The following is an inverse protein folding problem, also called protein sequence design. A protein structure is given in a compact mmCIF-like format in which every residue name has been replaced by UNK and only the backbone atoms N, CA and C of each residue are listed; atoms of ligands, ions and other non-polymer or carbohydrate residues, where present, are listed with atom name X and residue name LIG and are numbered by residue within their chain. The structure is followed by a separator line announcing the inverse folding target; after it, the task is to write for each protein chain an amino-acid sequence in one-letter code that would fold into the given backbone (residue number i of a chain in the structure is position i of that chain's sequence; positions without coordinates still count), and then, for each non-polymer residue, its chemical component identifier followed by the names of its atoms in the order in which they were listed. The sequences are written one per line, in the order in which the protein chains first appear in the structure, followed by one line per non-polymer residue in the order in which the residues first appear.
data_IF_781256541204
#
_entry.id   IF_781256541204
#
_cell.length_a   1.000
_cell.length_b   1.000
_cell.length_c   1.000
_cell.angle_alpha   90.00
_cell.angle_beta   90.00
_cell.angle_gamma   90.00
#
_symmetry.space_group_name_H-M   'P 1'
#
loop_
_entity.id
_entity.type
_entity.pdbx_description
1 polymer ?
#
# COMPACT_ATOMS: atom_id res chain seq x y z
N UNK A 1 -9.97 14.56 -3.15
CA UNK A 1 -9.25 14.90 -2.03
C UNK A 1 -7.87 15.59 -1.80
N UNK A 2 -7.09 14.62 -2.25
CA UNK A 2 -5.82 15.49 -2.21
C UNK A 2 -5.59 17.41 -2.14
N UNK A 3 -6.00 17.44 -3.52
CA UNK A 3 -6.37 19.28 -4.33
C UNK A 3 -6.92 20.07 -2.40
N UNK A 4 -7.76 19.00 -1.73
CA UNK A 4 -8.61 19.74 -0.96
C UNK A 4 -7.44 19.63 0.50
N UNK A 5 -6.66 19.26 0.80
CA UNK A 5 -6.42 18.65 2.26
C UNK A 5 -4.56 18.97 1.99
N UNK A 6 -3.97 18.79 1.35
CA UNK A 6 -2.70 18.67 1.12
C UNK A 6 -2.02 20.56 0.97
N UNK A 7 -1.21 20.78 1.83
CA UNK A 7 -1.03 22.08 2.03
C UNK A 7 -0.06 22.23 0.84
N UNK A 8 0.73 21.65 0.15
CA UNK A 8 1.51 22.00 -1.47
C UNK A 8 -0.08 21.78 -2.19
N UNK A 9 -0.78 21.06 -2.64
CA UNK A 9 -1.25 20.59 -3.22
C UNK A 9 -1.49 21.22 -4.88
N UNK A 10 0.07 21.22 -4.99
CA UNK A 10 -0.24 21.37 -6.47
C UNK A 10 -0.48 20.98 -7.86
N UNK A 11 -1.62 21.38 -8.78
CA UNK A 11 -2.22 20.82 -9.54
C UNK A 11 -1.70 19.80 -10.05
N UNK A 12 -0.44 20.09 -10.80
CA UNK A 12 0.44 19.35 -11.86
C UNK A 12 1.35 18.10 -11.31
N UNK A 13 1.69 18.41 -10.37
CA UNK A 13 2.63 17.92 -9.42
C UNK A 13 1.97 16.55 -8.89
N UNK A 14 0.29 16.89 -8.44
CA UNK A 14 -1.03 15.91 -7.61
C UNK A 14 -1.14 14.77 -8.71
N UNK A 15 -1.27 15.87 -9.87
CA UNK A 15 -2.07 15.26 -11.41
C UNK A 15 -0.72 14.33 -11.67
N UNK A 16 0.18 14.54 -11.67
CA UNK A 16 1.32 13.58 -12.65
C UNK A 16 1.84 12.83 -11.72
N UNK A 17 1.86 12.63 -10.35
CA UNK A 17 2.49 11.76 -9.37
C UNK A 17 1.03 10.57 -9.06
N UNK A 18 -0.14 11.21 -9.43
CA UNK A 18 -1.15 10.29 -9.30
C UNK A 18 -1.16 9.23 -10.44
N UNK A 19 -1.44 10.08 -11.75
CA UNK A 19 -1.00 9.15 -13.37
C UNK A 19 0.00 8.34 -13.31
N UNK A 20 1.02 8.74 -12.82
CA UNK A 20 2.50 7.83 -12.32
C UNK A 20 2.31 7.15 -11.86
N UNK A 21 1.77 6.95 -10.56
CA UNK A 21 1.62 5.48 -9.59
C UNK A 21 0.60 4.29 -10.18
N UNK A 22 -0.68 4.97 -10.21
CA UNK A 22 -2.09 4.38 -10.97
C UNK A 22 -1.95 3.88 -12.20
N UNK A 23 -1.46 4.37 -13.58
CA UNK A 23 -1.88 4.32 -14.93
C UNK A 23 -0.33 3.56 -15.12
N UNK A 24 0.54 3.33 -14.75
CA UNK A 24 1.86 3.29 -15.28
C UNK A 24 1.78 1.65 -15.90
N UNK A 25 0.53 1.06 -16.58
CA UNK A 25 0.37 -0.66 -16.52
C UNK A 25 1.20 -1.46 -16.91
N UNK A 26 2.53 -1.05 -17.64
CA UNK A 26 3.65 -1.42 -18.09
C UNK A 26 4.51 -2.09 -17.30
N UNK A 27 4.76 -1.69 -15.95
CA UNK A 27 5.60 -1.41 -14.88
C UNK A 27 5.14 -2.40 -13.97
N UNK A 28 5.45 -3.89 -13.58
CA UNK A 28 5.28 -4.89 -13.38
C UNK A 28 5.80 -4.44 -11.61
N UNK A 29 6.66 -3.66 -11.29
CA UNK A 29 6.94 -3.58 -9.68
C UNK A 29 5.87 -2.91 -8.92
N UNK A 30 4.86 -2.24 -10.10
CA UNK A 30 3.70 -1.31 -9.43
C UNK A 30 2.85 -2.38 -8.72
N UNK A 31 2.58 -3.45 -9.21
CA UNK A 31 1.58 -4.88 -9.19
C UNK A 31 1.70 -5.54 -8.51
N UNK A 32 3.40 -5.62 -7.70
CA UNK A 32 3.33 -6.17 -7.02
C UNK A 32 3.13 -6.37 -5.59
N UNK A 33 2.35 -7.78 -5.31
CA UNK A 33 1.48 -7.23 -3.79
C UNK A 33 2.26 -7.10 -2.43
N UNK A 34 3.73 -7.88 -2.80
CA UNK A 34 4.51 -7.27 -1.20
C UNK A 34 5.18 -6.10 -1.15
N UNK A 35 5.51 -5.56 -2.27
CA UNK A 35 5.94 -4.25 -2.68
C UNK A 35 5.07 -3.13 -2.02
N UNK A 36 3.98 -3.70 -2.62
CA UNK A 36 2.55 -2.51 -2.48
C UNK A 36 2.01 -2.70 -0.95
N UNK A 37 2.18 -3.64 -0.07
CA UNK A 37 1.48 -4.46 0.58
C UNK A 37 1.31 -3.28 1.78
N UNK A 38 0.48 -2.27 2.62
CA UNK A 38 0.37 -1.91 3.36
C UNK A 38 0.68 -1.91 4.96
N UNK A 39 0.73 -3.24 5.30
CA UNK A 39 1.41 -4.10 6.65
C UNK A 39 2.99 -4.09 6.23
N UNK A 40 3.07 -5.00 5.45
CA UNK A 40 4.48 -4.44 5.07
C UNK A 40 5.39 -3.66 5.07
N UNK A 41 4.63 -2.38 4.40
CA UNK A 41 5.49 -0.94 4.41
C UNK A 41 5.06 -0.70 5.65
N UNK A 42 4.24 -0.56 6.63
CA UNK A 42 4.22 0.19 7.65
C UNK A 42 5.44 -0.21 8.54
N UNK A 43 5.16 -1.95 8.68
CA UNK A 43 6.52 -2.68 9.36
C UNK A 43 7.70 -2.19 9.10
N UNK A 44 8.30 -1.90 8.26
CA UNK A 44 9.66 -1.50 7.50
C UNK A 44 9.69 -0.13 8.00
N UNK A 45 8.38 1.12 7.43
CA UNK A 45 9.21 1.83 7.86
C UNK A 45 8.98 2.85 9.64
N UNK A 46 7.95 2.57 9.92
CA UNK A 46 7.88 2.57 11.31
C UNK A 46 7.48 1.20 11.54
N UNK A 47 8.56 0.48 12.58
CA UNK A 47 8.26 -0.74 13.37
C UNK A 47 7.84 -0.86 14.66
N UNK A 48 7.62 0.37 15.40
CA UNK A 48 7.42 0.20 16.54
C UNK A 48 6.26 1.04 16.32
N UNK A 49 5.49 1.10 16.08
CA UNK A 49 3.71 1.29 15.46
C UNK A 49 3.41 2.25 16.38
N UNK A 50 3.96 3.51 17.07
CA UNK A 50 3.88 4.74 17.51
C UNK A 50 3.20 5.35 16.21
N UNK A 51 3.68 5.80 15.00
CA UNK A 51 2.90 6.09 14.06
C UNK A 51 1.39 5.81 13.54
N UNK A 52 0.38 4.59 14.13
CA UNK A 52 -0.23 3.94 13.93
C UNK A 52 -0.94 4.49 15.15
N UNK A 53 -0.53 4.83 16.34
CA UNK A 53 -1.01 4.71 18.04
C UNK A 53 -1.49 6.44 17.65
N UNK A 54 -0.76 7.36 16.74
CA UNK A 54 -0.75 8.60 17.05
C UNK A 54 -2.14 8.94 16.37
N UNK A 55 -2.05 8.50 15.06
CA UNK A 55 -3.47 8.94 14.68
C UNK A 55 -4.60 7.87 13.89
N UNK A 56 -4.34 6.77 14.78
CA UNK A 56 -5.67 5.62 14.86
C UNK A 56 -5.58 5.62 16.58
N UNK A 57 -5.99 6.51 17.62
CA UNK A 57 -6.16 6.26 19.15
C UNK A 57 -6.95 4.86 19.14
N UNK A 58 -7.95 4.57 18.31
CA UNK A 58 -8.39 3.14 19.15
C UNK A 58 -7.81 2.13 19.20
N UNK A 59 -6.08 2.12 18.51
CA UNK A 59 -5.25 1.24 18.45
C UNK A 59 -3.93 1.77 19.18
N UNK A 60 -4.17 2.74 19.88
CA UNK A 60 -3.19 2.55 21.14
C UNK A 60 -2.88 1.72 21.86
N UNK A 61 -3.68 1.34 22.27
CA UNK A 61 -3.29 -0.32 23.47
C UNK A 61 -2.82 -1.69 22.39
N UNK A 62 -2.81 -1.45 21.23
CA UNK A 62 -2.34 -2.27 20.40
C UNK A 62 -0.95 -2.88 20.82
N UNK A 63 -0.46 -3.90 21.20
CA UNK A 63 0.85 -4.69 21.03
C UNK A 63 1.67 -4.65 19.76
N UNK A 64 2.46 -4.20 19.97
CA UNK A 64 3.55 -3.95 18.38
C UNK A 64 3.43 -5.46 17.46
N UNK A 65 3.21 -6.67 18.03
CA UNK A 65 2.87 -7.57 17.18
C UNK A 65 1.53 -7.97 16.38
N UNK A 66 0.76 -7.62 16.74
CA UNK A 66 -0.67 -7.10 16.07
C UNK A 66 -1.09 -5.86 15.58
N UNK A 67 -0.41 -4.67 16.09
CA UNK A 67 -0.67 -3.29 15.63
C UNK A 67 -0.56 -2.98 13.48
N UNK A 68 -0.04 -3.92 13.53
CA UNK A 68 0.22 -3.91 11.72
C UNK A 68 -1.22 -4.98 10.97
N UNK A 69 -1.71 -5.89 11.67
CA UNK A 69 -2.38 -6.78 11.75
C UNK A 69 -3.49 -6.99 12.78
N UNK A 70 -4.41 -5.98 13.02
CA UNK A 70 -5.10 -6.31 14.48
C UNK A 70 -6.16 -6.91 14.39
N UNK A 71 -6.86 -7.68 13.27
CA UNK A 71 -7.52 -8.84 12.92
C UNK A 71 -6.99 -10.41 13.53
N UNK A 72 -5.41 -10.25 13.30
CA UNK A 72 -5.06 -11.35 13.27
C UNK A 72 -5.26 -11.92 15.51
N UNK A 73 -5.55 -10.94 16.04
CA UNK A 73 -5.07 -10.60 17.62
C UNK A 73 -6.81 -11.57 17.68
N UNK A 74 -5.74 -12.56 19.06
CA UNK A 74 -6.90 -13.24 20.04
C UNK A 74 -7.76 -12.45 20.44
N UNK A 75 -8.98 -12.54 21.27
CA UNK A 75 -9.89 -12.12 21.71
C UNK A 75 -9.93 -11.13 22.77
N UNK A 76 -8.58 -12.19 24.02
CA UNK A 76 -8.28 -11.54 24.85
C UNK A 76 -7.03 -10.72 24.71
N UNK A 77 -6.61 -10.58 23.69
CA UNK A 77 -5.84 -8.96 23.91
C UNK A 77 -6.50 -7.99 22.77
N UNK A 78 -7.42 -8.52 22.41
CA UNK A 78 -8.65 -7.08 21.74
C UNK A 78 -9.43 -6.87 23.11
N UNK A 79 -9.62 -7.32 23.92
CA UNK A 79 -10.24 -6.93 25.53
C UNK A 79 -9.15 -6.02 26.27
N UNK A 80 -7.84 -6.74 26.21
CA UNK A 80 -6.93 -6.57 26.67
C UNK A 80 -6.47 -4.69 26.32
N UNK A 81 -6.34 -4.65 24.88
CA UNK A 81 -6.44 -3.32 24.55
C UNK A 81 -7.83 -2.66 24.05
N UNK A 82 -8.41 -2.98 24.98
CA UNK A 82 -9.93 -1.90 25.05
C UNK A 82 -10.07 -1.47 23.52
N UNK A 83 -10.11 -2.43 22.63
CA UNK A 83 -10.54 -2.43 20.82
C UNK A 83 -10.77 -3.64 20.37
N UNK A 84 -11.79 -3.75 20.21
CA UNK A 84 -12.14 -4.82 19.37
C UNK A 84 -12.71 -4.62 17.62
N UNK A 85 -11.90 -5.79 17.36
CA UNK A 85 -12.21 -5.53 15.19
C UNK A 85 -13.33 -5.30 15.00
N UNK A 86 -14.07 -4.86 14.44
CA UNK A 86 -15.25 -4.97 13.77
C UNK A 86 -16.59 -3.84 14.79
N UNK A 87 -16.23 -3.32 16.09
CA UNK A 87 -17.04 -2.55 16.40
C UNK A 87 -16.37 -1.63 16.95
N UNK A 88 -14.97 -1.50 17.69
CA UNK A 88 -14.08 -0.05 17.73
C UNK A 88 -13.26 0.17 16.91
N UNK A 89 -12.67 -0.73 15.88
CA UNK A 89 -12.08 -0.54 14.69
C UNK A 89 -12.43 -1.54 13.87
N UNK A 90 -12.62 -0.81 12.27
CA UNK A 90 -13.58 -1.49 11.15
C UNK A 90 -12.77 -2.75 10.98
N UNK A 91 -13.28 -3.73 10.30
CA UNK A 91 -12.78 -4.81 9.76
C UNK A 91 -12.65 -4.46 8.68
N UNK A 92 -11.63 -4.80 8.21
CA UNK A 92 -10.88 -4.64 6.74
C UNK A 92 -12.12 -4.74 5.95
N UNK A 93 -11.79 -3.70 4.71
CA UNK A 93 -12.73 -3.45 3.69
C UNK A 93 -12.80 -4.47 2.55
N UNK A 94 -11.29 -4.77 2.60
CA UNK A 94 -10.99 -6.46 1.74
C UNK A 94 -9.44 -6.91 1.89
N UNK A 95 -9.64 -8.03 1.15
CA UNK A 95 -8.66 -8.84 1.42
C UNK A 95 -7.20 -8.70 -0.01
N UNK A 96 -6.12 -8.33 0.84
CA UNK A 96 -5.25 -7.24 -0.15
C UNK A 96 -5.01 -8.42 -0.96
N UNK A 97 -4.78 -9.67 -0.74
CA UNK A 97 -4.17 -10.37 -1.41
C UNK A 97 -5.08 -10.96 -2.57
N UNK A 98 -6.26 -11.45 -2.61
CA UNK A 98 -7.46 -11.30 -3.07
C UNK A 98 -7.21 -10.57 -4.40
N UNK A 99 -7.76 -9.18 -3.32
CA UNK A 99 -7.81 -7.92 -4.52
C UNK A 99 -6.37 -7.67 -5.62
N UNK A 100 -5.18 -7.67 -5.08
CA UNK A 100 -4.46 -7.22 -5.84
C UNK A 100 -3.58 -8.80 -6.92
N UNK A 101 -4.09 -9.61 -6.64
CA UNK A 101 -4.25 -10.57 -7.64
C UNK A 101 -4.93 -10.36 -8.91
N UNK A 102 -6.29 -10.15 -8.37
CA UNK A 102 -7.15 -9.77 -9.62
C UNK A 102 -7.15 -8.35 -10.33
N UNK A 103 -6.03 -7.14 -9.43
CA UNK A 103 -5.68 -6.50 -9.81
C UNK A 103 -5.09 -6.46 -10.77
N UNK A 104 -3.46 -7.21 -10.47
CA UNK A 104 -2.99 -7.45 -11.00
C UNK A 104 -2.68 -8.51 -12.87
N UNK A 105 -4.21 -9.44 -12.86
CA UNK A 105 -4.81 -10.37 -13.75
C UNK A 105 -4.94 -8.78 -15.12
N UNK A 106 -5.81 -8.10 -14.28
CA UNK A 106 -5.97 -6.70 -14.71
C UNK A 106 -5.24 -6.84 -15.82
N UNK A 107 -3.78 -5.88 -15.03
CA UNK A 107 -3.20 -5.08 -15.54
C UNK A 107 -2.44 -5.75 -16.65
N UNK A 108 -1.96 -7.06 -16.73
CA UNK A 108 -1.27 -7.95 -17.27
C UNK A 108 -2.43 -8.14 -18.90
N UNK A 109 -3.69 -8.10 -18.49
CA UNK A 109 -4.60 -7.86 -20.13
C UNK A 109 -4.55 -7.06 -20.75
N UNK A 110 -4.35 -5.73 -20.04
CA UNK A 110 -4.21 -4.79 -20.44
C UNK A 110 -2.71 -4.57 -21.42
N UNK A 111 -1.52 -4.96 -20.82
CA UNK A 111 -0.54 -5.01 -21.44
C UNK A 111 -0.37 -5.81 -22.37
N UNK A 112 -0.93 -7.42 -22.52
CA UNK A 112 -1.29 -8.21 -23.69
C UNK A 112 -2.41 -7.80 -24.78
N UNK A 113 -3.11 -6.96 -24.38
CA UNK A 113 -3.88 -6.22 -25.28
C UNK A 113 -3.13 -5.12 -26.56
N UNK A 114 -2.12 -4.79 -25.76
CA UNK A 114 -1.06 -3.75 -26.86
C UNK A 114 0.33 -4.30 -27.31
N UNK A 115 0.91 -4.23 -28.35
CA UNK A 115 1.89 -4.85 -28.77
C UNK A 115 3.13 -3.94 -28.21
N UNK A 116 2.73 -2.60 -28.08
CA UNK A 116 3.79 -1.37 -27.33
C UNK A 116 3.04 -0.39 -26.12
N UNK A 117 3.49 -0.53 -25.51
CA UNK A 117 3.23 0.72 -24.49
C UNK A 117 2.89 2.49 -25.67
N UNK A 118 2.24 2.70 -25.29
CA UNK A 118 1.69 4.05 -25.91
C UNK A 118 2.44 5.34 -25.02
N UNK A 119 3.19 6.57 -25.39
CA UNK A 119 3.47 7.41 -25.13
C UNK A 119 2.37 8.18 -24.05
N UNK A 120 3.18 7.58 -22.46
CA UNK A 120 2.30 8.10 -21.45
C UNK A 120 3.43 8.33 -20.50
N UNK A 121 2.75 9.06 -19.41
CA UNK A 121 3.67 9.23 -18.20
C UNK A 121 3.78 7.88 -17.20
N UNK A 122 4.97 7.73 -17.14
CA UNK A 122 5.34 6.51 -16.61
C UNK A 122 6.63 6.48 -16.01
N UNK A 123 7.35 5.50 -15.07
CA UNK A 123 8.65 5.33 -14.52
C UNK A 123 9.40 5.15 -15.94
N UNK A 124 10.72 5.90 -16.07
CA UNK A 124 11.82 5.70 -16.91
C UNK A 124 12.35 4.42 -16.97
N UNK A 125 12.65 3.69 -15.61
CA UNK A 125 13.08 2.15 -15.43
C UNK A 125 12.76 1.63 -13.86
N UNK A 126 12.45 0.54 -13.84
CA UNK A 126 12.77 -0.10 -12.49
C UNK A 126 13.65 0.37 -11.32
N UNK A 127 15.07 0.68 -11.56
CA UNK A 127 15.38 1.45 -10.32
C UNK A 127 14.53 2.66 -9.75
N UNK A 128 14.25 3.65 -10.73
CA UNK A 128 13.70 4.99 -10.60
C UNK A 128 12.03 4.25 -9.92
N UNK A 129 11.86 3.13 -10.23
CA UNK A 129 10.57 2.74 -9.29
C UNK A 129 10.89 2.40 -7.97
N UNK A 130 11.58 1.77 -7.63
CA UNK A 130 12.46 1.02 -6.23
C UNK A 130 12.98 2.22 -5.88
N UNK A 131 13.61 3.19 -5.97
CA UNK A 131 13.70 4.60 -5.45
C UNK A 131 12.41 5.36 -4.76
N UNK A 132 11.55 5.49 -5.52
CA UNK A 132 10.27 6.07 -5.41
C UNK A 132 9.29 5.21 -4.20
N UNK A 133 9.36 4.38 -4.27
CA UNK A 133 8.49 3.25 -3.95
C UNK A 133 9.79 3.02 -2.38
N UNK A 134 10.82 3.59 -2.12
CA UNK A 134 11.80 3.02 -0.67
C UNK A 134 11.69 1.51 -0.88
N UNK A 135 12.03 0.72 -2.30
CA UNK A 135 11.77 -1.08 -1.58
C UNK A 135 13.53 -1.20 -1.29
N UNK A 136 12.76 -1.91 -0.26
CA UNK A 136 14.28 -2.71 -0.05
C UNK A 136 14.75 -3.79 -1.07
N UNK A 137 16.28 -4.45 -0.82
CA UNK A 137 16.63 -4.52 -1.72
C UNK A 137 16.17 -6.03 -1.92
N UNK A 138 15.70 -6.71 -0.44
CA UNK A 138 14.96 -8.15 -0.52
C UNK A 138 13.86 -7.91 -1.26
N UNK A 139 12.97 -6.68 -1.86
CA UNK A 139 11.96 -6.76 -2.73
C UNK A 139 12.31 -6.86 -4.04
N UNK A 140 13.54 -6.78 -5.17
CA UNK A 140 14.08 -6.87 -5.88
C UNK A 140 13.88 -8.13 -6.77
N UNK A 141 13.74 -9.28 -6.17
CA UNK A 141 13.26 -10.49 -6.89
C UNK A 141 11.97 -11.15 -6.60
N UNK A 142 10.97 -10.51 -6.45
CA UNK A 142 9.78 -10.51 -5.96
C UNK A 142 8.67 -10.04 -7.47
N UNK A 143 9.03 -9.81 -8.36
CA UNK A 143 8.42 -9.34 -9.19
C UNK A 143 7.81 -10.25 -10.07
N UNK A 144 7.47 -11.60 -9.53
CA UNK A 144 7.11 -12.58 -10.54
C UNK A 144 5.36 -12.64 -9.49
#
# INVERSE_FOLDING_TARGET
VFMKYLIDADWSVSAGNWMWVSSSAFERQLDCSTCICPVNYGRRIEPTGDYIRHYIPELADYPVEYIFEPWLAPLSVQKESNCIIGKDYPKRIVIHEQVSKENRKMMEQISQKMSEAPPHCCPSNVKETRLFLRLPQSCYHNVL
#
